data_IF_221503205330
#
_entry.id   IF_221503205330
#
_cell.length_a   1.000
_cell.length_b   1.000
_cell.length_c   1.000
_cell.angle_alpha   90.00
_cell.angle_beta   90.00
_cell.angle_gamma   90.00
#
_symmetry.space_group_name_H-M   'P 1'
#
loop_
_entity.id
_entity.type
_entity.pdbx_description
1 polymer ?
#
# COMPACT_ATOMS: atom_id res chain seq x y z
N UNK A 1 -48.73 -44.89 14.19
CA UNK A 1 -48.10 -43.43 13.54
C UNK A 1 -46.83 -43.29 14.09
N UNK A 2 -46.07 -43.65 13.18
CA UNK A 2 -44.71 -43.36 13.21
C UNK A 2 -44.53 -42.45 11.93
N UNK A 3 -44.29 -41.08 11.64
CA UNK A 3 -43.99 -40.15 10.91
C UNK A 3 -41.97 -40.08 10.20
N UNK A 4 -42.05 -41.26 9.43
CA UNK A 4 -40.59 -41.21 8.62
C UNK A 4 -40.36 -39.47 8.31
N UNK A 5 -39.48 -38.72 9.07
CA UNK A 5 -38.97 -37.30 7.60
C UNK A 5 -37.89 -37.77 7.44
N UNK A 6 -37.69 -37.98 6.23
CA UNK A 6 -36.63 -37.81 5.23
C UNK A 6 -35.51 -36.27 6.05
N UNK A 7 -34.21 -37.24 5.94
CA UNK A 7 -33.23 -35.59 5.97
C UNK A 7 -33.15 -35.36 4.51
N UNK A 8 -32.85 -33.98 3.99
CA UNK A 8 -32.99 -33.14 3.30
C UNK A 8 -31.58 -33.55 2.74
N UNK A 9 -31.43 -34.40 1.41
CA UNK A 9 -29.98 -34.29 1.18
C UNK A 9 -29.29 -33.39 1.12
N UNK A 10 -27.95 -33.67 1.51
CA UNK A 10 -27.34 -32.43 1.03
C UNK A 10 -27.01 -32.40 -0.41
N UNK A 11 -27.15 -31.48 -1.27
CA UNK A 11 -26.87 -30.89 -2.17
C UNK A 11 -25.42 -30.45 -2.13
N UNK A 12 -24.48 -30.98 -2.32
CA UNK A 12 -22.87 -31.00 -2.37
C UNK A 12 -22.95 -30.03 -3.87
N UNK A 13 -22.94 -28.62 -3.80
CA UNK A 13 -23.15 -27.75 -5.06
C UNK A 13 -21.59 -28.17 -5.68
N UNK A 14 -21.70 -28.43 -7.12
CA UNK A 14 -20.38 -28.59 -7.88
C UNK A 14 -20.00 -27.15 -8.14
N UNK A 15 -18.93 -26.94 -7.28
CA UNK A 15 -17.82 -25.77 -7.76
C UNK A 15 -18.60 -24.29 -7.00
N UNK A 16 -18.47 -24.22 -6.25
CA UNK A 16 -18.37 -22.85 -4.98
C UNK A 16 -17.40 -22.33 -5.33
N UNK A 17 -17.38 -21.24 -6.03
CA UNK A 17 -16.33 -20.55 -6.62
C UNK A 17 -15.71 -19.47 -5.08
N UNK A 18 -15.09 -19.28 -4.68
CA UNK A 18 -14.89 -18.53 -3.31
C UNK A 18 -13.85 -17.53 -4.18
N UNK A 19 -14.45 -15.96 -3.68
CA UNK A 19 -13.78 -14.93 -4.20
C UNK A 19 -13.56 -14.05 -2.83
N UNK A 20 -12.12 -14.22 -2.40
CA UNK A 20 -11.44 -12.93 -1.40
C UNK A 20 -11.95 -11.74 -1.23
N UNK A 21 -12.46 -10.36 -1.27
CA UNK A 21 -12.45 -9.40 -1.30
C UNK A 21 -11.50 -8.94 0.08
N UNK A 22 -10.68 -7.94 -0.20
CA UNK A 22 -9.86 -7.28 0.55
C UNK A 22 -10.23 -6.23 1.40
N UNK A 23 -9.02 -6.01 2.67
CA UNK A 23 -9.46 -4.98 3.21
C UNK A 23 -8.44 -4.03 3.38
N UNK A 24 -8.33 -2.60 4.55
CA UNK A 24 -7.67 -1.80 3.78
C UNK A 24 -6.36 -1.81 4.68
N UNK A 25 -5.14 -1.01 4.28
CA UNK A 25 -3.39 -1.14 4.94
C UNK A 25 -3.45 -0.18 6.64
N UNK A 26 -2.60 -0.64 7.00
CA UNK A 26 -1.43 0.00 8.11
C UNK A 26 -2.50 0.70 9.53
N UNK A 27 -2.71 2.26 9.06
CA UNK A 27 -3.83 3.11 9.66
C UNK A 27 -5.03 2.58 10.30
N UNK A 28 -5.39 1.14 9.80
CA UNK A 28 -6.64 0.71 10.19
C UNK A 28 -6.45 -0.85 10.46
N UNK A 29 -5.70 -1.19 10.96
CA UNK A 29 -5.01 -2.52 11.29
C UNK A 29 -6.52 -3.37 12.40
N UNK A 30 -7.51 -4.07 11.17
CA UNK A 30 -8.76 -4.62 11.52
C UNK A 30 -9.75 -4.16 10.62
N UNK A 31 -11.24 -4.78 10.70
CA UNK A 31 -12.21 -4.64 9.35
C UNK A 31 -12.89 -3.69 9.49
N UNK A 32 -12.13 -2.95 8.68
CA UNK A 32 -13.24 -1.65 8.29
C UNK A 32 -14.23 -1.45 6.87
N UNK A 33 -15.24 -1.62 7.98
CA UNK A 33 -16.94 -1.88 6.80
C UNK A 33 -16.99 -1.22 5.21
N UNK A 34 -16.07 -0.29 5.53
CA UNK A 34 -16.61 0.69 4.29
C UNK A 34 -16.07 -0.06 2.80
N UNK A 35 -14.52 -0.57 2.99
CA UNK A 35 -14.03 -1.31 1.52
C UNK A 35 -14.15 -2.46 1.48
N UNK A 36 -13.68 -3.43 2.71
CA UNK A 36 -14.14 -5.09 2.55
C UNK A 36 -15.31 -4.79 2.08
N UNK A 37 -16.65 -4.46 2.64
CA UNK A 37 -17.71 -4.44 2.24
C UNK A 37 -18.22 -4.09 1.06
N UNK A 38 -17.82 -3.29 0.20
CA UNK A 38 -17.81 -2.68 -1.20
C UNK A 38 -17.29 -3.68 -2.13
N UNK A 39 -15.82 -5.14 -1.61
CA UNK A 39 -15.60 -5.71 -2.53
C UNK A 39 -16.15 -6.72 -2.25
N UNK A 40 -17.04 -7.34 -1.14
CA UNK A 40 -17.33 -8.27 -1.01
C UNK A 40 -19.02 -8.10 -1.34
N UNK A 41 -19.81 -6.90 -1.42
CA UNK A 41 -21.09 -6.62 -2.02
C UNK A 41 -20.60 -7.25 -3.86
N UNK A 42 -20.06 -6.20 -4.40
CA UNK A 42 -19.46 -6.74 -5.66
C UNK A 42 -19.01 -8.71 -6.13
N UNK A 43 -18.39 -9.07 -5.27
CA UNK A 43 -18.10 -10.22 -5.41
C UNK A 43 -19.23 -11.37 -5.02
N UNK A 44 -20.26 -11.11 -4.41
CA UNK A 44 -21.36 -11.77 -3.81
C UNK A 44 -22.22 -11.41 -5.01
N UNK A 45 -22.33 -9.90 -5.67
CA UNK A 45 -22.97 -9.55 -6.85
C UNK A 45 -22.97 -10.49 -7.94
N UNK A 46 -21.70 -11.20 -7.75
CA UNK A 46 -20.91 -11.91 -8.88
C UNK A 46 -21.19 -13.29 -8.73
N UNK A 47 -21.76 -14.19 -7.51
CA UNK A 47 -22.26 -14.90 -7.07
C UNK A 47 -21.05 -15.87 -6.78
N UNK A 48 -19.90 -15.12 -5.72
CA UNK A 48 -19.11 -15.65 -4.91
C UNK A 48 -19.67 -15.94 -3.58
N UNK A 49 -18.94 -16.81 -3.24
CA UNK A 49 -18.79 -16.61 -1.54
C UNK A 49 -17.94 -15.84 -1.23
N UNK A 50 -17.95 -15.02 0.00
CA UNK A 50 -16.83 -13.93 0.32
C UNK A 50 -16.33 -14.06 1.57
N UNK A 51 -15.32 -13.95 2.27
CA UNK A 51 -14.57 -13.94 3.35
C UNK A 51 -13.85 -12.24 3.55
N UNK A 52 -13.88 -12.02 4.79
CA UNK A 52 -12.54 -10.76 4.90
C UNK A 52 -12.28 -11.02 6.51
N UNK A 53 -11.23 -10.69 6.72
CA UNK A 53 -10.75 -11.52 8.09
C UNK A 53 -10.19 -9.90 9.01
N UNK A 54 -9.96 -9.22 10.38
CA UNK A 54 -9.51 -8.02 10.79
C UNK A 54 -8.05 -8.02 10.43
N UNK A 55 -7.42 -9.10 10.26
CA UNK A 55 -5.36 -9.40 9.65
C UNK A 55 -5.37 -9.81 11.46
N UNK A 56 -5.85 -10.22 12.53
CA UNK A 56 -5.67 -11.20 14.05
C UNK A 56 -5.49 -9.53 14.52
N UNK A 57 -5.87 -8.56 14.41
CA UNK A 57 -6.08 -7.69 15.44
C UNK A 57 -6.64 -6.94 15.80
N UNK A 58 -7.66 -7.01 17.20
CA UNK A 58 -9.00 -6.05 17.39
C UNK A 58 -8.81 -4.70 17.30
N UNK A 59 -7.95 -3.96 17.77
CA UNK A 59 -7.24 -2.67 17.45
C UNK A 59 -7.13 -1.90 16.59
N UNK A 60 -7.63 -1.25 16.18
CA UNK A 60 -8.03 -0.09 14.55
C UNK A 60 -6.66 0.52 14.63
N UNK A 61 -6.11 0.79 15.58
CA UNK A 61 -5.01 1.96 15.81
C UNK A 61 -3.54 1.37 15.92
N UNK A 62 -2.55 1.79 15.28
CA UNK A 62 -0.56 0.63 15.41
C UNK A 62 -0.40 0.88 16.96
N UNK A 63 -0.95 2.24 17.35
CA UNK A 63 -0.27 2.47 19.02
C UNK A 63 -1.04 1.12 20.06
N UNK A 64 -2.13 0.61 19.73
CA UNK A 64 -2.55 -0.16 20.57
C UNK A 64 -2.30 -1.56 21.04
N UNK A 65 -1.63 -2.38 19.34
CA UNK A 65 -0.92 -3.57 19.61
C UNK A 65 0.41 -3.84 19.11
N UNK A 66 1.04 -2.83 18.88
CA UNK A 66 2.03 -2.78 18.36
C UNK A 66 3.47 -3.07 19.14
N UNK A 67 3.39 -2.18 20.38
CA UNK A 67 4.55 -1.91 21.79
C UNK A 67 4.03 -2.86 22.60
N UNK A 68 4.62 -3.75 23.43
CA UNK A 68 4.17 -4.79 24.45
C UNK A 68 4.88 -3.90 26.11
N UNK A 69 5.27 -3.07 25.64
CA UNK A 69 5.60 -1.77 26.39
C UNK A 69 7.04 -0.56 25.22
N UNK A 70 7.01 0.17 25.46
CA UNK A 70 8.19 0.89 25.29
C UNK A 70 9.60 0.41 24.68
N UNK A 71 9.80 0.37 24.06
CA UNK A 71 11.17 0.36 23.19
C UNK A 71 11.11 -1.91 22.87
N UNK A 72 9.92 -2.51 23.40
CA UNK A 72 9.32 -3.59 23.32
C UNK A 72 8.23 -3.79 22.23
N UNK A 73 8.60 -4.56 21.03
CA UNK A 73 7.61 -4.91 19.67
C UNK A 73 7.03 -6.03 19.78
N UNK A 74 5.78 -6.35 20.08
CA UNK A 74 5.06 -7.16 19.82
C UNK A 74 5.24 -8.04 18.41
N UNK A 75 6.35 -8.56 18.37
CA UNK A 75 6.54 -9.02 17.26
C UNK A 75 6.05 -10.57 16.93
N UNK A 76 5.35 -10.77 17.88
CA UNK A 76 3.56 -11.80 17.76
C UNK A 76 2.78 -11.31 16.89
N UNK A 77 2.46 -10.50 17.42
CA UNK A 77 1.03 -9.56 16.41
C UNK A 77 1.47 -9.25 14.79
N UNK A 78 3.05 -8.20 15.00
CA UNK A 78 3.49 -8.43 13.67
C UNK A 78 3.08 -9.42 13.06
N UNK A 79 3.98 -10.42 12.77
CA UNK A 79 3.92 -11.66 12.49
C UNK A 79 2.85 -12.41 12.26
N UNK A 80 1.58 -12.23 13.02
CA UNK A 80 0.29 -12.62 12.70
C UNK A 80 -0.25 -11.46 12.03
N UNK A 81 -0.55 -10.25 12.17
CA UNK A 81 -0.55 -9.26 11.17
C UNK A 81 -0.40 -9.36 9.83
N UNK A 82 1.23 -9.54 9.46
CA UNK A 82 1.90 -10.13 8.26
C UNK A 82 1.66 -11.59 7.43
N UNK A 83 1.12 -12.13 8.40
CA UNK A 83 0.76 -13.65 7.38
C UNK A 83 -0.84 -13.74 7.84
N UNK A 84 -1.99 -12.98 8.42
CA UNK A 84 -2.89 -12.68 8.39
C UNK A 84 -3.42 -11.93 7.05
N UNK A 85 -2.62 -10.86 6.91
CA UNK A 85 -3.27 -10.03 5.84
C UNK A 85 -2.99 -10.75 4.30
N UNK A 86 -2.16 -11.85 4.49
CA UNK A 86 -2.28 -12.75 3.41
C UNK A 86 -3.70 -13.21 3.00
N UNK A 87 -4.52 -12.96 3.91
CA UNK A 87 -6.03 -13.42 3.23
C UNK A 87 -6.57 -12.40 2.35
N UNK A 88 -6.34 -11.30 3.02
CA UNK A 88 -6.88 -10.03 2.19
C UNK A 88 -6.66 -8.89 1.51
N UNK A 89 -5.92 -8.92 0.52
CA UNK A 89 -5.63 -7.83 -0.73
C UNK A 89 -5.88 -8.35 -2.15
N UNK A 90 -6.66 -8.49 -2.15
CA UNK A 90 -7.48 -8.87 -3.52
C UNK A 90 -7.70 -7.44 -4.57
N UNK A 91 -8.24 -6.84 -3.40
CA UNK A 91 -9.78 -5.44 -3.83
C UNK A 91 -9.03 -4.15 -3.34
N UNK A 92 -8.02 -4.36 -2.01
CA UNK A 92 -7.79 -2.55 -1.96
C UNK A 92 -6.68 -2.15 -1.99
N UNK A 93 -5.84 -3.09 -2.85
CA UNK A 93 -4.61 -2.78 -3.90
C UNK A 93 -3.20 -2.43 -3.05
N UNK A 94 -3.13 -3.57 -2.24
CA UNK A 94 -1.94 -3.32 -1.02
C UNK A 94 -1.34 -4.66 -1.20
N UNK A 95 0.44 -5.17 -0.82
CA UNK A 95 1.23 -5.98 -1.02
C UNK A 95 1.13 -7.41 -0.91
N UNK A 96 -0.17 -7.77 -0.01
CA UNK A 96 -0.47 -9.26 0.13
C UNK A 96 -0.93 -10.28 -1.02
N UNK A 97 -1.64 -9.98 -2.31
CA UNK A 97 -1.59 -10.41 -3.29
C UNK A 97 -0.55 -11.08 -3.83
N UNK A 98 0.92 -10.09 -3.90
CA UNK A 98 2.01 -10.86 -4.32
C UNK A 98 2.58 -11.50 -2.99
N UNK A 99 2.12 -11.69 -2.10
CA UNK A 99 2.76 -12.24 -1.01
C UNK A 99 2.09 -13.84 -0.72
N UNK A 100 0.37 -13.88 -1.29
CA UNK A 100 -0.02 -15.34 -1.59
C UNK A 100 1.18 -15.88 -2.78
N UNK A 101 1.02 -15.74 -3.74
CA UNK A 101 2.17 -16.21 -5.12
C UNK A 101 3.18 -16.70 -4.74
N UNK A 102 3.88 -15.73 -3.55
CA UNK A 102 5.32 -16.11 -3.27
C UNK A 102 5.30 -16.72 -2.29
N UNK A 103 4.91 -16.99 -1.00
CA UNK A 103 4.37 -17.79 0.24
C UNK A 103 3.26 -19.48 0.53
N UNK A 104 2.37 -19.16 -0.26
CA UNK A 104 1.35 -19.74 -0.21
C UNK A 104 0.66 -20.27 -1.88
N UNK A 105 1.31 -20.54 -3.04
CA UNK A 105 1.02 -20.64 -4.15
C UNK A 105 0.13 -21.20 -4.49
N UNK A 106 -0.53 -22.59 -3.57
CA UNK A 106 -1.43 -23.37 -3.38
C UNK A 106 -3.05 -23.06 -2.92
N UNK A 107 -2.80 -21.35 -2.49
CA UNK A 107 -4.27 -21.04 -1.85
C UNK A 107 -5.41 -20.69 -2.95
N UNK A 108 -4.64 -19.71 -4.00
CA UNK A 108 -5.51 -19.39 -4.46
C UNK A 108 -5.47 -19.21 -6.05
N UNK A 109 -6.50 -19.64 -6.99
CA UNK A 109 -5.85 -20.12 -8.22
C UNK A 109 -5.74 -18.75 -9.14
N UNK A 110 -6.59 -17.77 -8.57
CA UNK A 110 -6.42 -16.38 -9.37
C UNK A 110 -6.11 -15.51 -8.44
N UNK A 111 -5.11 -14.17 -8.64
CA UNK A 111 -4.99 -13.18 -7.47
C UNK A 111 -5.09 -11.77 -8.35
N UNK A 112 -5.81 -10.98 -8.12
CA UNK A 112 -6.04 -9.53 -8.59
C UNK A 112 -5.54 -8.88 -7.49
N UNK A 113 -4.39 -8.39 -7.89
CA UNK A 113 -3.57 -7.39 -7.12
C UNK A 113 -3.29 -5.61 -7.46
N UNK A 114 -4.48 -5.07 -6.89
CA UNK A 114 -4.13 -3.33 -7.15
C UNK A 114 -3.12 -3.35 -6.52
N UNK A 115 -2.32 -1.95 -7.00
CA UNK A 115 -1.09 -0.79 -6.56
C UNK A 115 -0.11 -1.61 -5.09
N UNK A 116 0.12 -2.52 -5.45
CA UNK A 116 0.82 -3.87 -4.16
C UNK A 116 1.62 -2.86 -3.78
N UNK A 117 1.77 -2.56 -2.39
CA UNK A 117 2.78 -2.33 -1.51
C UNK A 117 4.26 -2.88 -1.09
N UNK A 118 4.61 -3.69 -2.18
CA UNK A 118 5.45 -5.02 -2.46
C UNK A 118 6.74 -4.65 -1.55
N UNK A 119 7.55 -3.55 -1.28
CA UNK A 119 8.42 -3.23 -0.35
C UNK A 119 8.12 -2.73 0.54
N UNK A 120 7.33 -3.11 1.89
CA UNK A 120 6.87 -2.46 2.75
C UNK A 120 7.60 -1.60 3.57
N UNK A 121 9.09 -1.96 3.77
CA UNK A 121 9.81 -1.11 4.68
C UNK A 121 10.39 0.04 4.34
N UNK A 122 10.78 -0.33 2.96
CA UNK A 122 11.20 1.38 1.65
C UNK A 122 9.96 2.08 1.53
N UNK A 123 8.90 1.52 1.21
CA UNK A 123 7.77 2.15 1.13
C UNK A 123 7.07 3.24 2.37
N UNK A 124 6.73 2.54 3.49
CA UNK A 124 6.08 2.80 4.95
C UNK A 124 7.34 3.60 5.58
N UNK A 125 8.56 4.00 5.24
CA UNK A 125 9.71 4.99 6.06
C UNK A 125 9.78 6.08 4.49
N UNK A 126 9.81 5.53 3.48
CA UNK A 126 9.46 6.57 2.25
C UNK A 126 8.61 7.51 1.93
N UNK A 127 7.68 7.55 2.33
CA UNK A 127 6.29 8.44 2.60
C UNK A 127 6.75 9.93 3.96
N UNK A 128 7.39 9.14 4.42
CA UNK A 128 7.94 10.17 5.38
C UNK A 128 8.92 11.36 4.98
N UNK A 129 9.46 10.96 3.80
CA UNK A 129 10.74 12.08 3.28
C UNK A 129 9.83 13.30 2.62
N UNK A 130 9.30 13.47 2.31
CA UNK A 130 8.67 14.98 2.06
C UNK A 130 8.57 16.29 3.30
N UNK A 131 8.11 15.31 4.29
CA UNK A 131 7.99 16.04 5.42
C UNK A 131 9.16 16.42 5.76
N UNK A 132 10.29 15.22 5.62
CA UNK A 132 11.50 15.67 6.16
C UNK A 132 12.37 17.15 5.74
N UNK A 133 12.02 17.37 4.27
CA UNK A 133 12.05 18.55 3.33
C UNK A 133 11.67 19.05 3.87
N UNK A 134 10.15 19.24 3.59
CA UNK A 134 9.07 20.39 4.08
C UNK A 134 9.81 20.80 5.37
N UNK A 135 10.39 20.00 6.55
CA UNK A 135 10.52 21.14 7.93
C UNK A 135 11.95 21.24 7.45
N UNK A 136 12.71 20.78 6.89
CA UNK A 136 14.12 20.80 6.62
C UNK A 136 14.72 22.25 5.47
N UNK A 137 14.02 22.12 4.15
CA UNK A 137 14.39 23.11 3.60
C UNK A 137 13.36 24.30 3.53
N UNK A 138 11.69 24.07 3.84
CA UNK A 138 10.85 24.88 3.40
C UNK A 138 10.37 25.53 4.88
N UNK A 139 11.30 25.35 6.14
CA UNK A 139 11.14 25.72 6.81
C UNK A 139 9.37 25.42 7.51
N UNK A 140 8.79 23.78 6.90
CA UNK A 140 7.64 23.24 7.79
C UNK A 140 6.74 24.22 6.85
N UNK A 141 6.90 25.29 5.54
CA UNK A 141 5.90 25.71 4.68
C UNK A 141 5.81 24.69 3.96
N UNK A 142 3.90 24.28 3.96
CA UNK A 142 3.10 23.33 2.75
C UNK A 142 3.25 24.52 1.39
N UNK A 143 3.51 23.70 0.32
CA UNK A 143 2.99 24.28 -1.20
C UNK A 143 1.28 24.30 -1.11
N UNK A 144 0.83 25.79 -1.35
CA UNK A 144 -0.48 25.59 -2.19
C UNK A 144 -1.42 24.81 -2.81
N UNK A 145 -2.49 24.62 -2.25
CA UNK A 145 -2.73 23.30 -3.61
C UNK A 145 -2.98 23.80 -4.88
N UNK A 146 -3.29 25.19 -4.94
CA UNK A 146 -3.25 25.73 -6.47
C UNK A 146 -1.84 25.66 -6.90
N UNK A 147 -0.86 26.49 -6.36
CA UNK A 147 0.37 25.69 -7.25
C UNK A 147 0.75 24.71 -7.62
N UNK A 148 0.46 23.14 -6.54
CA UNK A 148 0.30 21.35 -6.83
C UNK A 148 -0.69 21.71 -8.32
N UNK A 149 -1.64 22.28 -8.22
CA UNK A 149 -2.84 22.01 -9.57
C UNK A 149 -2.02 22.66 -10.51
N UNK A 150 -1.43 23.61 -10.85
CA UNK A 150 -0.71 24.81 -11.84
C UNK A 150 0.77 24.03 -12.26
N UNK A 151 1.24 23.32 -11.24
CA UNK A 151 2.43 22.39 -11.42
C UNK A 151 1.86 21.01 -12.04
N UNK A 152 0.76 20.53 -11.58
CA UNK A 152 -0.27 19.33 -12.77
C UNK A 152 -0.53 19.94 -13.95
N UNK A 153 -0.70 20.97 -14.39
CA UNK A 153 -1.55 21.51 -15.00
C UNK A 153 -0.79 21.35 -16.19
N UNK A 154 0.33 22.17 -15.85
CA UNK A 154 1.74 22.50 -16.61
C UNK A 154 2.49 20.95 -17.06
N UNK A 155 2.33 19.87 -16.28
CA UNK A 155 3.08 18.92 -16.83
C UNK A 155 1.95 18.01 -18.18
N UNK A 156 0.58 18.05 -17.52
CA UNK A 156 -0.23 17.98 -18.31
C UNK A 156 -0.15 18.61 -19.82
N UNK A 157 -0.36 19.72 -19.81
CA UNK A 157 0.02 20.65 -20.86
C UNK A 157 1.20 19.98 -21.73
N UNK A 158 2.82 19.55 -21.30
CA UNK A 158 3.79 19.51 -21.91
C UNK A 158 3.96 17.82 -22.06
N UNK A 159 3.39 16.56 -21.56
CA UNK A 159 3.66 15.42 -22.02
C UNK A 159 2.14 14.98 -22.25
N UNK A 160 0.82 15.44 -22.02
CA UNK A 160 -0.61 14.73 -22.45
C UNK A 160 -0.33 14.57 -24.38
N UNK A 161 -0.14 14.99 -25.11
CA UNK A 161 0.14 14.50 -26.61
C UNK A 161 1.63 13.50 -27.12
N UNK A 162 2.58 13.16 -25.64
CA UNK A 162 3.32 12.43 -25.79
C UNK A 162 3.41 11.11 -26.17
N UNK A 163 2.16 10.49 -25.97
CA UNK A 163 1.32 9.32 -26.18
C UNK A 163 0.79 9.15 -27.73
N UNK A 164 0.54 10.47 -28.13
CA UNK A 164 0.01 10.47 -29.91
C UNK A 164 -1.76 11.00 -29.53
N UNK A 165 -2.41 10.79 -28.00
CA UNK A 165 -3.82 11.33 -27.80
C UNK A 165 -3.66 12.30 -26.59
N UNK A 166 -3.92 13.77 -27.24
CA UNK A 166 -4.14 14.62 -26.36
C UNK A 166 -5.56 14.30 -26.01
N UNK A 167 -6.02 13.84 -24.76
CA UNK A 167 -6.87 13.83 -24.00
C UNK A 167 -7.09 14.17 -22.69
N UNK A 168 -6.12 14.77 -22.40
CA UNK A 168 -5.53 15.27 -20.29
C UNK A 168 -4.97 14.84 -19.64
N UNK A 169 -5.01 13.06 -20.20
CA UNK A 169 -4.02 11.88 -19.10
C UNK A 169 -2.77 12.12 -19.64
N UNK A 170 -1.78 11.81 -18.87
CA UNK A 170 -0.46 11.30 -19.13
C UNK A 170 -0.18 9.61 -19.00
N UNK A 171 -0.25 9.24 -20.25
CA UNK A 171 0.25 7.36 -20.33
C UNK A 171 1.10 6.87 -20.91
N UNK A 172 2.41 8.06 -21.37
CA UNK A 172 3.63 7.88 -21.40
C UNK A 172 4.25 8.18 -20.36
N UNK A 173 4.79 7.96 -19.69
CA UNK A 173 5.02 8.83 -17.75
C UNK A 173 6.49 8.55 -18.40
N UNK A 174 6.82 7.32 -18.57
CA UNK A 174 8.46 7.19 -18.80
C UNK A 174 9.27 8.51 -19.72
N UNK A 175 8.93 8.78 -20.92
CA UNK A 175 9.25 9.99 -22.08
C UNK A 175 8.66 11.49 -21.07
N UNK A 176 7.55 11.25 -20.34
CA UNK A 176 7.15 12.64 -19.70
C UNK A 176 8.28 13.34 -18.52
N UNK A 177 8.68 11.82 -17.64
CA UNK A 177 9.83 12.48 -16.63
C UNK A 177 11.26 12.58 -17.60
N UNK A 178 11.81 11.99 -18.66
CA UNK A 178 13.01 12.21 -19.21
C UNK A 178 12.83 13.86 -19.89
N UNK A 179 11.78 14.14 -20.23
CA UNK A 179 11.25 15.89 -20.89
C UNK A 179 10.97 16.94 -19.97
N UNK A 180 10.28 16.23 -19.14
CA UNK A 180 9.40 17.41 -18.35
C UNK A 180 10.51 17.82 -17.43
N UNK A 181 10.96 19.37 -16.84
CA UNK A 181 11.75 19.57 -15.89
C UNK A 181 10.94 20.52 -15.08
N UNK A 182 10.61 19.76 -13.89
CA UNK A 182 9.38 20.86 -13.02
C UNK A 182 10.50 22.42 -12.68
N UNK A 183 11.26 22.10 -12.77
CA UNK A 183 12.43 23.45 -12.12
C UNK A 183 12.65 24.54 -13.54
N UNK A 184 12.05 24.38 -14.62
CA UNK A 184 11.59 25.56 -15.64
C UNK A 184 10.41 26.52 -14.87
N UNK A 185 9.90 25.42 -13.92
CA UNK A 185 8.56 26.46 -13.77
C UNK A 185 9.00 27.16 -12.25
N UNK A 186 10.28 27.17 -11.90
CA UNK A 186 10.30 28.11 -9.92
C UNK A 186 10.55 29.78 -10.72
N UNK A 187 9.79 30.56 -10.14
CA UNK A 187 9.66 31.55 -10.50
C UNK A 187 8.47 32.36 -11.47
N UNK A 188 8.17 31.06 -11.64
CA UNK A 188 6.28 31.57 -12.30
C UNK A 188 5.69 31.65 -11.73
N UNK A 189 5.66 30.89 -10.42
CA UNK A 189 4.35 31.33 -9.36
C UNK A 189 4.90 31.95 -8.27
N UNK A 190 4.24 32.68 -7.08
CA UNK A 190 4.59 32.95 -5.52
C UNK A 190 3.94 31.92 -5.02
N UNK A 191 4.66 31.30 -4.08
CA UNK A 191 4.55 30.12 -3.41
C UNK A 191 4.18 30.76 -2.12
N UNK A 192 2.82 30.59 -2.23
CA UNK A 192 1.59 30.94 -0.41
C UNK A 192 1.66 29.77 0.53
N UNK A 193 1.86 29.89 1.78
CA UNK A 193 1.39 29.02 2.71
C UNK A 193 0.57 28.08 2.93
N UNK A 194 0.52 26.88 2.54
CA UNK A 194 -0.77 26.14 2.19
C UNK A 194 -0.89 25.12 3.88
N UNK A 195 -1.84 24.26 3.67
CA UNK A 195 -1.44 23.02 4.62
C UNK A 195 -2.03 22.06 3.72
N UNK A 196 -1.16 20.87 3.72
CA UNK A 196 -1.31 19.45 3.53
C UNK A 196 -1.63 18.40 4.56
N UNK A 197 -2.34 17.58 4.36
CA UNK A 197 -2.88 16.59 5.52
C UNK A 197 -1.77 16.06 6.02
N UNK A 198 -1.37 16.04 7.51
CA UNK A 198 -0.73 14.83 8.17
C UNK A 198 -0.10 13.79 7.88
N UNK A 199 1.18 13.19 7.85
CA UNK A 199 1.24 11.82 6.86
C UNK A 199 0.81 10.98 7.82
N UNK A 200 0.27 9.56 7.20
CA UNK A 200 -0.74 8.98 7.72
C UNK A 200 0.03 7.98 8.17
N UNK A 201 1.04 7.01 7.38
CA UNK A 201 1.93 5.57 7.40
C UNK A 201 3.35 5.68 7.61
N UNK A 202 4.46 7.14 7.31
CA UNK A 202 5.39 7.12 7.79
C UNK A 202 5.58 7.33 9.08
N UNK A 203 4.98 8.46 9.41
CA UNK A 203 4.75 8.62 11.25
C UNK A 203 4.81 7.62 12.14
N UNK A 204 3.97 6.65 11.92
CA UNK A 204 3.00 6.04 13.05
C UNK A 204 4.23 4.79 12.81
N UNK A 205 4.57 4.53 11.62
CA UNK A 205 5.21 3.37 11.26
C UNK A 205 6.80 3.42 11.41
N UNK A 206 7.46 4.90 11.03
CA UNK A 206 8.27 5.18 12.09
C UNK A 206 8.47 5.39 14.02
N UNK A 207 7.98 5.96 14.26
CA UNK A 207 7.43 6.06 15.33
C UNK A 207 7.45 4.62 16.36
N UNK A 208 6.45 3.94 15.77
CA UNK A 208 5.76 2.98 16.46
C UNK A 208 7.03 1.18 16.25
N UNK A 209 7.48 1.12 14.79
CA UNK A 209 8.01 0.08 14.67
C UNK A 209 9.91 0.32 14.71
N UNK A 210 10.55 1.78 14.32
CA UNK A 210 11.96 1.97 14.06
C UNK A 210 12.06 2.43 15.63
N UNK A 211 11.85 3.30 16.23
CA UNK A 211 11.93 3.74 16.97
C UNK A 211 11.81 3.27 17.91
N UNK A 212 10.61 2.66 18.01
CA UNK A 212 9.64 1.80 19.07
C UNK A 212 9.40 2.66 20.82
N UNK A 213 8.75 3.96 20.12
CA UNK A 213 8.82 4.71 20.90
C UNK A 213 7.71 5.84 20.36
N UNK A 214 6.72 5.57 21.44
CA UNK A 214 4.83 6.36 20.70
C UNK A 214 4.74 7.72 20.74
N UNK A 215 6.06 7.90 21.84
CA UNK A 215 6.32 9.72 21.54
C UNK A 215 6.94 10.55 21.13
N UNK A 216 8.11 9.57 20.34
CA UNK A 216 9.26 9.99 19.67
C UNK A 216 8.59 10.99 18.40
N UNK A 217 9.57 12.56 18.40
CA UNK A 217 9.24 13.25 17.55
C UNK A 217 9.90 13.46 16.68
N UNK A 218 9.29 12.97 15.06
CA UNK A 218 9.64 12.79 14.47
C UNK A 218 9.44 14.49 13.89
N UNK A 219 8.72 15.24 14.01
CA UNK A 219 8.73 16.62 13.34
C UNK A 219 10.23 17.20 13.37
N UNK A 220 11.04 16.70 13.60
CA UNK A 220 12.47 17.75 13.79
C UNK A 220 13.61 16.19 13.15
N UNK A 221 13.52 15.21 12.75
CA UNK A 221 14.17 14.83 11.66
C UNK A 221 14.40 15.59 10.67
N UNK A 222 16.14 15.08 11.20
CA UNK A 222 17.16 15.34 10.04
C UNK A 222 17.36 14.56 8.95
N UNK A 223 17.47 15.11 7.83
CA UNK A 223 18.13 14.06 6.50
C UNK A 223 18.62 12.77 6.95
N UNK A 224 19.53 13.36 7.53
CA UNK A 224 20.89 11.82 7.86
C UNK A 224 20.54 11.10 8.82
N UNK A 225 19.50 11.56 9.73
CA UNK A 225 18.24 10.83 10.77
C UNK A 225 17.80 9.91 10.21
N UNK A 226 16.65 10.42 9.28
CA UNK A 226 15.89 10.01 8.56
C UNK A 226 16.44 9.02 7.60
N UNK A 227 17.66 8.92 7.39
CA UNK A 227 18.24 7.90 6.21
C UNK A 227 19.00 6.92 6.81
N UNK A 228 19.40 7.38 8.53
CA UNK A 228 19.38 5.92 9.21
C UNK A 228 18.31 5.19 9.66
N UNK A 229 17.33 5.60 9.74
CA UNK A 229 15.66 4.76 10.59
C UNK A 229 15.61 4.45 9.00
N UNK A 230 15.28 4.67 7.39
CA UNK A 230 15.18 3.96 6.52
C UNK A 230 15.63 2.86 6.53
N UNK A 231 17.00 2.87 6.61
CA UNK A 231 17.96 1.71 6.60
C UNK A 231 17.71 0.56 7.25
N UNK A 232 17.77 0.64 8.54
CA UNK A 232 17.18 0.31 9.47
C UNK A 232 15.64 -0.56 9.26
N UNK A 233 14.78 0.13 9.01
CA UNK A 233 13.83 0.04 8.45
C UNK A 233 13.22 -1.11 7.98
N UNK A 234 13.98 -1.18 7.24
CA UNK A 234 14.42 -1.97 5.86
C UNK A 234 15.14 -3.32 6.48
N UNK A 235 16.08 -3.31 6.98
CA UNK A 235 16.85 -4.29 7.47
C UNK A 235 15.75 -5.06 8.63
N UNK A 236 15.15 -4.34 9.31
CA UNK A 236 14.28 -4.80 10.16
C UNK A 236 13.14 -5.73 9.98
N UNK A 237 12.42 -5.16 8.86
CA UNK A 237 11.21 -5.50 8.92
C UNK A 237 10.75 -6.09 7.11
N UNK A 238 11.66 -5.87 6.16
CA UNK A 238 11.24 -6.41 4.85
C UNK A 238 11.41 -7.59 4.83
N UNK A 239 11.83 -8.93 5.90
CA UNK A 239 11.81 -10.46 5.94
C UNK A 239 10.82 -10.65 6.62
N UNK A 240 10.06 -9.89 7.31
CA UNK A 240 9.00 -10.11 7.90
C UNK A 240 7.30 -9.64 6.96
N UNK A 241 7.33 -8.42 6.35
CA UNK A 241 5.88 -8.11 5.62
C UNK A 241 6.20 -7.53 4.54
N UNK A 242 7.46 -7.32 4.30
CA UNK A 242 8.06 -7.20 2.41
C UNK A 242 7.47 -8.27 1.42
N UNK A 243 7.13 -8.08 0.41
CA UNK A 243 6.34 -9.31 -0.62
C UNK A 243 7.16 -8.95 -1.78
N UNK A 244 8.49 -8.92 -1.54
CA UNK A 244 9.11 -8.17 -3.22
C UNK A 244 10.08 -9.62 -3.79
N UNK A 245 10.07 -10.91 -3.54
CA UNK A 245 10.68 -11.70 -3.47
C UNK A 245 9.64 -11.97 -5.63
N UNK A 246 10.67 -12.36 -6.37
CA UNK A 246 10.26 -12.10 -7.82
C UNK A 246 10.10 -13.69 -8.14
N UNK A 247 10.27 -14.35 -7.26
CA UNK A 247 11.07 -16.15 -7.68
C UNK A 247 8.92 -16.25 -7.40
N UNK A 248 8.35 -16.29 -8.70
CA UNK A 248 7.25 -16.78 -8.56
C UNK A 248 6.71 -18.39 -9.67
N UNK A 249 8.26 -19.18 -9.67
CA UNK A 249 8.04 -20.33 -9.99
C UNK A 249 6.93 -21.41 -9.68
N UNK A 250 6.65 -21.62 -8.53
CA UNK A 250 5.75 -22.42 -7.85
C UNK A 250 4.60 -22.31 -8.38
N UNK A 251 3.72 -20.93 -8.09
CA UNK A 251 2.43 -20.27 -8.80
C UNK A 251 2.86 -20.49 -10.28
N UNK A 252 3.22 -20.38 -10.74
CA UNK A 252 3.32 -20.51 -12.45
C UNK A 252 3.40 -21.74 -13.00
N UNK A 253 4.21 -22.98 -11.74
CA UNK A 253 4.01 -24.27 -12.37
C UNK A 253 2.47 -24.97 -11.89
N UNK A 254 2.19 -24.27 -10.95
CA UNK A 254 0.92 -24.94 -10.84
C UNK A 254 -0.18 -24.50 -12.07
N UNK A 255 0.27 -23.67 -12.86
CA UNK A 255 -0.98 -22.81 -13.86
C UNK A 255 -1.70 -21.84 -13.48
N UNK A 256 -1.64 -21.45 -12.33
CA UNK A 256 -2.15 -20.38 -11.57
C UNK A 256 -1.94 -18.77 -12.41
N UNK A 257 -2.75 -17.82 -12.18
CA UNK A 257 -2.96 -16.66 -12.39
C UNK A 257 -2.90 -15.56 -11.78
N UNK A 258 -1.88 -14.56 -11.85
CA UNK A 258 -2.10 -12.68 -11.23
C UNK A 258 -1.80 -11.81 -12.39
N UNK A 259 -3.29 -11.08 -11.81
CA UNK A 259 -2.81 -9.91 -12.44
C UNK A 259 -2.64 -9.10 -11.39
N UNK A 260 -2.26 -7.85 -12.08
CA UNK A 260 -1.88 -6.76 -11.15
C UNK A 260 -2.00 -5.35 -11.92
N UNK A 261 -2.45 -4.71 -11.17
CA UNK A 261 -2.90 -3.17 -11.95
C UNK A 261 -2.36 -2.14 -11.32
N UNK A 262 -2.19 -0.68 -11.62
CA UNK A 262 -1.68 -0.32 -10.72
C UNK A 262 -1.59 1.42 -11.68
N UNK A 263 -2.33 1.96 -10.70
CA UNK A 263 -2.68 3.52 -11.51
C UNK A 263 -1.57 4.74 -11.63
N UNK A 264 -1.16 5.02 -12.65
CA UNK A 264 -0.46 6.33 -12.62
C UNK A 264 -0.39 7.10 -12.05
N UNK A 265 -1.07 7.66 -11.43
CA UNK A 265 -1.32 9.14 -10.95
C UNK A 265 -1.40 8.85 -9.62
N UNK A 266 -1.03 7.30 -8.81
CA UNK A 266 -1.11 7.42 -7.51
C UNK A 266 -0.11 8.03 -6.82
N UNK A 267 -0.66 8.96 -5.77
CA UNK A 267 -0.42 9.92 -5.13
C UNK A 267 0.44 9.28 -3.59
N UNK A 268 0.19 7.86 -3.07
CA UNK A 268 0.74 7.18 -2.35
C UNK A 268 1.81 6.25 -2.41
N UNK A 269 0.92 5.49 -3.40
CA UNK A 269 1.91 4.06 -3.69
C UNK A 269 2.47 4.59 -5.24
N UNK A 270 3.59 5.03 -5.88
CA UNK A 270 4.25 5.29 -6.53
C UNK A 270 4.31 3.95 -7.47
N UNK A 271 4.22 4.30 -8.97
CA UNK A 271 3.92 2.68 -9.98
C UNK A 271 5.81 2.25 -10.08
N UNK A 272 7.19 3.10 -9.53
CA UNK A 272 8.23 3.16 -9.59
C UNK A 272 8.22 2.36 -8.05
N UNK A 273 7.30 2.39 -7.62
CA UNK A 273 7.73 1.29 -6.09
C UNK A 273 7.20 -0.01 -6.29
N UNK A 274 7.17 -0.21 -7.75
CA UNK A 274 6.79 -1.62 -7.77
C UNK A 274 8.16 -2.26 -8.76
N UNK A 275 9.15 -1.49 -9.11
CA UNK A 275 10.75 -1.66 -9.88
C UNK A 275 11.61 -2.08 -8.24
N UNK A 276 11.68 -3.40 -8.41
CA UNK A 276 12.77 -3.49 -7.67
C UNK A 276 14.21 -2.69 -7.44
N UNK A 277 14.28 -2.19 -8.38
CA UNK A 277 15.52 -1.30 -8.39
C UNK A 277 15.69 -0.36 -8.34
N UNK A 278 14.38 1.15 -8.24
CA UNK A 278 14.38 1.83 -7.99
C UNK A 278 14.43 1.99 -6.99
N UNK A 279 14.00 1.74 -5.62
CA UNK A 279 13.85 1.92 -4.04
C UNK A 279 15.18 1.28 -3.18
N UNK A 280 16.17 1.28 -4.03
CA UNK A 280 17.62 1.22 -3.36
C UNK A 280 18.53 2.65 -2.90
N UNK A 281 17.88 3.88 -3.64
CA UNK A 281 18.08 5.02 -2.68
C UNK A 281 16.93 5.99 -2.70
N UNK A 282 17.13 6.64 -1.39
CA UNK A 282 16.03 8.26 -1.82
C UNK A 282 16.80 9.10 -3.13
N UNK A 283 16.40 9.25 -4.14
CA UNK A 283 17.04 10.13 -4.81
C UNK A 283 15.74 11.23 -5.28
#
# INVERSE_FOLDING_TARGET
MASSQSEPSAHILPHLEREVPGGRGWRMAGRVISVSDIGMVGALGGGYATITTDAGVEEVLPGDWVLLSEGNLNLYALQIFASLQLLERVLTGWAAGSMLAQRYPELYDGIAASAPAINWGAFASGIYWPTVVLNTFLSGVEPDRRELDEVTAKAIEFCDALDGLPDGDISDDVTCLEAFEPQTLVGSSHFRKGSLARDSIGIPWLQLFVEKDSAFDLSKAKPEEYELQFHRCIAEFDSIIGTNDPDLREFNRQSRKMLTIHGMADQLIRVKGLDINTMKSPT
#
